data_IF_090242524194
#
_entry.id   IF_090242524194
#
_cell.length_a   1.000
_cell.length_b   1.000
_cell.length_c   1.000
_cell.angle_alpha   90.00
_cell.angle_beta   90.00
_cell.angle_gamma   90.00
#
_symmetry.space_group_name_H-M   'P 1'
#
loop_
_entity.id
_entity.type
_entity.pdbx_description
1 polymer ?
#
# COMPACT_ATOMS: atom_id res chain seq x y z
N UNK A 1 -8.39 -16.47 21.44
CA UNK A 1 -7.77 -16.36 20.19
C UNK A 1 -9.10 -16.22 19.15
N UNK A 2 -9.09 -15.02 18.76
CA UNK A 2 -9.17 -12.87 18.51
C UNK A 2 -10.17 -12.86 18.06
N UNK A 3 -10.75 -11.96 18.65
CA UNK A 3 -12.09 -10.55 18.22
C UNK A 3 -11.23 -9.97 17.05
N UNK A 4 -9.54 -9.52 16.97
CA UNK A 4 -9.16 -9.19 16.00
C UNK A 4 -9.21 -9.88 14.66
N UNK A 5 -9.45 -11.20 14.62
CA UNK A 5 -9.71 -11.87 13.62
C UNK A 5 -11.05 -12.24 12.92
N UNK A 6 -11.51 -12.05 14.12
CA UNK A 6 -13.06 -12.04 13.28
C UNK A 6 -13.29 -10.81 12.51
N UNK A 7 -12.86 -9.95 13.51
CA UNK A 7 -13.25 -8.14 12.97
C UNK A 7 -12.82 -8.16 10.98
N UNK A 8 -11.09 -8.45 11.55
CA UNK A 8 -10.21 -8.70 9.96
C UNK A 8 -11.18 -9.56 9.03
N UNK A 9 -11.59 -10.93 9.42
CA UNK A 9 -12.37 -11.26 8.23
C UNK A 9 -13.68 -11.02 7.92
N UNK A 10 -14.43 -9.89 8.71
CA UNK A 10 -15.59 -9.28 8.82
C UNK A 10 -15.45 -8.05 7.59
N UNK A 11 -13.99 -6.99 8.17
CA UNK A 11 -13.81 -5.91 7.02
C UNK A 11 -13.33 -6.37 6.11
N UNK A 12 -12.63 -7.98 5.36
CA UNK A 12 -12.22 -8.33 4.25
C UNK A 12 -13.89 -8.68 3.55
N UNK A 13 -14.92 -9.11 4.26
CA UNK A 13 -15.93 -9.51 3.46
C UNK A 13 -16.75 -8.26 3.53
N UNK A 14 -16.83 -7.07 4.26
CA UNK A 14 -17.21 -6.07 4.05
C UNK A 14 -17.25 -5.12 2.92
N UNK A 15 -15.88 -5.15 2.36
CA UNK A 15 -15.06 -4.83 1.19
C UNK A 15 -15.37 -5.12 0.03
N UNK A 16 -15.96 -6.20 -0.26
CA UNK A 16 -15.94 -7.32 -1.58
C UNK A 16 -17.08 -6.83 -2.66
N UNK A 17 -17.29 -7.25 -3.78
CA UNK A 17 -18.02 -6.68 -4.07
C UNK A 17 -19.37 -7.77 -4.33
N UNK A 18 -19.05 -8.99 -4.44
CA UNK A 18 -20.45 -9.89 -3.78
C UNK A 18 -21.06 -9.62 -2.56
N UNK A 19 -20.49 -8.81 -1.79
CA UNK A 19 -21.32 -8.86 -0.25
C UNK A 19 -22.28 -7.82 -0.13
N UNK A 20 -21.68 -6.45 -1.47
CA UNK A 20 -23.24 -6.00 -0.95
C UNK A 20 -24.30 -6.33 -2.45
N UNK A 21 -23.94 -7.31 -3.26
CA UNK A 21 -25.41 -8.08 -3.92
C UNK A 21 -25.70 -8.74 -2.75
N UNK A 22 -25.01 -9.81 -1.92
CA UNK A 22 -25.93 -10.52 -0.43
C UNK A 22 -26.65 -9.63 0.49
N UNK A 23 -25.95 -8.04 0.97
CA UNK A 23 -26.86 -6.91 1.21
C UNK A 23 -28.34 -6.59 1.08
N UNK A 24 -28.46 -6.16 -0.90
CA UNK A 24 -29.49 -6.23 -1.55
C UNK A 24 -30.07 -7.18 -1.45
N UNK A 25 -29.74 -8.49 -1.85
CA UNK A 25 -30.94 -9.67 -1.55
C UNK A 25 -31.79 -9.73 -0.03
N UNK A 26 -30.58 -9.39 0.98
CA UNK A 26 -31.47 -9.90 1.99
C UNK A 26 -32.45 -8.67 2.25
N UNK A 27 -32.17 -7.16 2.12
CA UNK A 27 -33.26 -6.43 1.74
C UNK A 27 -34.16 -6.40 0.95
N UNK A 28 -34.18 -7.25 -0.05
CA UNK A 28 -35.24 -7.36 -0.76
C UNK A 28 -35.94 -8.95 -0.26
N UNK A 29 -35.49 -9.52 0.22
CA UNK A 29 -36.17 -10.26 1.35
C UNK A 29 -37.06 -9.95 2.36
N UNK A 30 -36.41 -9.16 3.34
CA UNK A 30 -37.17 -8.08 3.82
C UNK A 30 -38.36 -7.61 3.36
N UNK A 31 -38.00 -7.07 2.36
CA UNK A 31 -39.68 -5.98 1.67
C UNK A 31 -40.35 -7.07 1.74
N UNK A 32 -39.96 -8.33 1.07
CA UNK A 32 -41.02 -8.97 0.17
C UNK A 32 -41.69 -9.45 1.27
N UNK A 33 -41.13 -9.70 2.48
CA UNK A 33 -42.20 -10.61 3.89
C UNK A 33 -42.70 -9.47 4.66
N UNK A 34 -43.09 -8.25 3.84
CA UNK A 34 -43.67 -7.11 4.71
C UNK A 34 -45.33 -7.44 4.57
N UNK A 35 -45.80 -7.81 3.30
CA UNK A 35 -46.41 -7.92 2.79
C UNK A 35 -47.39 -9.05 3.77
N UNK A 36 -46.60 -10.56 4.28
CA UNK A 36 -47.58 -11.39 4.97
C UNK A 36 -47.62 -10.92 6.23
N UNK A 37 -46.45 -9.86 6.50
CA UNK A 37 -47.13 -9.58 8.37
C UNK A 37 -47.59 -8.13 7.85
N UNK A 38 -48.52 -7.58 7.00
CA UNK A 38 -49.22 -6.60 7.67
C UNK A 38 -48.56 -5.20 7.50
N UNK A 39 -47.25 -5.08 7.43
CA UNK A 39 -46.16 -4.16 7.58
C UNK A 39 -46.32 -3.64 8.85
N UNK A 40 -46.56 -4.42 9.83
CA UNK A 40 -46.93 -4.18 11.02
C UNK A 40 -45.68 -3.92 11.73
N UNK A 41 -45.94 -3.17 13.18
CA UNK A 41 -44.86 -2.40 14.44
C UNK A 41 -43.84 -3.28 14.31
N UNK A 42 -43.92 -4.71 14.42
CA UNK A 42 -43.00 -5.46 14.71
C UNK A 42 -41.97 -5.65 13.30
N UNK A 43 -42.44 -6.15 12.17
CA UNK A 43 -41.81 -5.62 10.62
C UNK A 43 -40.58 -4.59 10.81
N UNK A 44 -41.52 -3.26 11.18
CA UNK A 44 -40.31 -1.98 11.35
C UNK A 44 -39.35 -1.76 12.39
N UNK A 45 -40.22 -3.14 13.40
CA UNK A 45 -39.13 -2.72 14.75
C UNK A 45 -37.47 -3.60 14.17
N UNK A 46 -38.43 -4.80 13.71
CA UNK A 46 -37.13 -5.59 13.48
C UNK A 46 -36.00 -5.06 12.54
N UNK A 47 -36.74 -4.27 11.16
CA UNK A 47 -34.99 -3.53 10.53
C UNK A 47 -34.33 -2.47 11.12
N UNK A 48 -34.73 -1.75 12.17
CA UNK A 48 -34.48 -0.39 12.41
C UNK A 48 -34.16 -0.62 13.62
N UNK A 49 -34.00 -1.81 14.73
CA UNK A 49 -32.92 -1.97 15.76
C UNK A 49 -32.07 -2.94 15.06
N UNK A 50 -32.24 -3.85 13.83
CA UNK A 50 -31.34 -4.70 13.47
C UNK A 50 -30.09 -3.42 12.54
N UNK A 51 -30.14 -2.86 12.08
CA UNK A 51 -29.80 -1.49 11.30
C UNK A 51 -28.92 -0.57 12.37
N UNK A 52 -29.42 -0.65 13.49
CA UNK A 52 -28.79 0.52 14.95
C UNK A 52 -27.76 -0.56 14.99
N UNK A 53 -27.64 -1.52 15.69
CA UNK A 53 -27.10 -2.61 15.98
C UNK A 53 -25.88 -2.81 15.18
N UNK A 54 -26.07 -2.62 13.61
CA UNK A 54 -25.09 -2.89 12.53
C UNK A 54 -24.22 -1.45 12.57
N UNK A 55 -24.95 -0.67 12.50
CA UNK A 55 -24.54 0.79 12.30
C UNK A 55 -23.21 0.82 14.08
N UNK A 56 -23.99 0.66 14.59
CA UNK A 56 -23.00 0.48 16.26
C UNK A 56 -21.68 -0.24 16.15
N UNK A 57 -22.02 -1.37 15.87
CA UNK A 57 -20.67 -1.93 15.35
C UNK A 57 -20.00 -1.77 14.11
N UNK A 58 -20.59 -1.04 13.13
CA UNK A 58 -19.37 -0.61 11.27
C UNK A 58 -18.45 0.66 12.09
N UNK A 59 -19.32 1.37 12.92
CA UNK A 59 -18.46 2.55 13.81
C UNK A 59 -17.50 2.16 14.39
N UNK A 60 -17.62 1.55 15.60
CA UNK A 60 -16.46 0.61 16.54
C UNK A 60 -15.39 0.03 15.56
N UNK A 61 -16.11 -1.13 14.16
CA UNK A 61 -14.76 -1.32 13.27
C UNK A 61 -14.05 -0.67 12.38
N UNK A 62 -14.66 0.73 11.78
CA UNK A 62 -14.34 1.87 11.25
C UNK A 62 -13.59 2.15 12.42
N UNK A 63 -13.41 2.78 13.93
CA UNK A 63 -12.55 3.20 14.36
C UNK A 63 -11.00 2.39 14.53
N UNK A 64 -11.24 0.84 14.55
CA UNK A 64 -10.42 -0.14 15.00
C UNK A 64 -9.23 0.01 13.97
N UNK A 65 -9.79 0.01 12.62
CA UNK A 65 -9.33 0.57 11.12
C UNK A 65 -8.61 1.66 11.64
N UNK A 66 -9.13 2.26 11.65
CA UNK A 66 -8.91 4.17 11.63
C UNK A 66 -7.40 3.89 12.39
N UNK A 67 -8.11 3.48 13.71
CA UNK A 67 -6.72 3.74 14.43
C UNK A 67 -5.43 3.07 14.34
N UNK A 68 -5.52 1.73 13.41
CA UNK A 68 -3.95 0.64 12.97
C UNK A 68 -3.69 1.90 11.38
N UNK A 69 -4.67 2.45 11.04
CA UNK A 69 -3.97 2.91 9.80
C UNK A 69 -3.61 4.63 10.01
N UNK A 70 -3.44 5.46 11.02
CA UNK A 70 -2.88 6.31 11.71
C UNK A 70 -1.62 5.82 12.03
N UNK A 71 -1.47 4.76 13.12
CA UNK A 71 -0.20 4.41 13.37
C UNK A 71 0.67 4.07 12.12
N UNK A 72 0.67 3.19 11.51
CA UNK A 72 1.24 2.85 10.06
C UNK A 72 1.45 4.46 9.40
N UNK A 73 0.67 5.59 9.69
CA UNK A 73 0.71 6.60 8.68
C UNK A 73 1.86 7.26 9.62
N UNK A 74 2.11 7.55 11.22
CA UNK A 74 3.07 8.04 11.86
C UNK A 74 4.32 7.72 11.66
N UNK A 75 4.45 6.39 11.43
CA UNK A 75 5.60 5.26 10.89
C UNK A 75 6.39 5.82 9.76
N UNK A 76 5.45 5.97 8.31
CA UNK A 76 5.88 6.39 7.36
C UNK A 76 6.17 7.73 7.38
N UNK A 77 5.39 9.14 8.00
CA UNK A 77 6.07 10.27 8.11
C UNK A 77 7.36 9.73 8.61
N UNK A 78 7.78 9.33 10.16
CA UNK A 78 9.24 9.57 11.07
C UNK A 78 10.08 8.62 9.85
N UNK A 79 9.55 7.91 9.14
CA UNK A 79 10.67 7.31 7.99
C UNK A 79 11.46 8.46 7.12
N UNK A 80 10.20 9.06 6.61
CA UNK A 80 10.47 9.89 5.45
C UNK A 80 11.53 11.05 6.36
N UNK A 81 11.11 11.59 7.66
CA UNK A 81 11.83 12.88 8.14
C UNK A 81 13.13 12.43 8.19
N UNK A 82 13.21 10.74 9.23
CA UNK A 82 14.26 10.48 9.15
C UNK A 82 15.69 10.44 8.12
N UNK A 83 15.05 10.02 6.71
CA UNK A 83 15.70 9.55 5.55
C UNK A 83 15.73 11.23 4.89
N UNK A 84 15.14 12.20 5.37
CA UNK A 84 15.18 13.14 5.00
C UNK A 84 16.73 14.13 5.77
N UNK A 85 16.68 13.86 7.14
CA UNK A 85 17.31 14.09 8.03
C UNK A 85 18.95 14.10 7.85
N UNK A 86 19.12 11.97 7.14
CA UNK A 86 19.98 12.22 7.26
C UNK A 86 20.99 11.93 6.06
N UNK A 87 20.55 12.40 4.93
CA UNK A 87 20.59 13.18 3.51
C UNK A 87 20.89 14.39 4.28
N UNK A 88 20.04 15.20 4.92
CA UNK A 88 20.75 16.37 5.18
C UNK A 88 21.90 16.54 6.02
N UNK A 89 22.56 15.43 6.69
CA UNK A 89 22.91 15.34 7.78
C UNK A 89 24.70 14.84 6.94
N UNK A 90 24.15 14.06 5.71
CA UNK A 90 25.39 13.32 4.90
C UNK A 90 25.69 14.47 4.16
N UNK A 91 24.66 15.51 3.98
CA UNK A 91 25.42 16.58 3.23
C UNK A 91 25.90 17.62 3.79
N UNK A 92 25.55 18.09 4.98
CA UNK A 92 26.73 19.02 5.63
C UNK A 92 27.83 18.14 6.35
N UNK A 93 28.08 17.22 5.98
CA UNK A 93 28.93 16.80 6.60
C UNK A 93 30.37 15.90 5.15
N UNK A 94 29.60 16.51 3.86
CA UNK A 94 30.76 17.11 2.85
C UNK A 94 31.03 18.35 3.04
N UNK A 95 30.36 19.60 3.81
CA UNK A 95 31.09 20.59 3.92
C UNK A 95 31.78 20.67 5.30
N UNK A 96 31.85 19.99 5.88
CA UNK A 96 33.29 19.69 6.94
C UNK A 96 34.55 18.56 6.85
N UNK A 97 34.10 18.17 5.23
CA UNK A 97 35.52 17.56 4.80
C UNK A 97 36.58 18.15 4.18
N UNK A 98 37.61 18.09 4.74
CA UNK A 98 39.09 18.42 3.86
C UNK A 98 39.04 17.94 2.65
N UNK A 99 39.79 18.68 1.55
CA UNK A 99 40.21 18.74 0.13
C UNK A 99 40.52 17.31 -0.02
N UNK A 100 41.48 16.66 0.91
CA UNK A 100 41.96 15.63 0.57
C UNK A 100 40.97 14.31 1.24
N UNK A 101 40.23 14.19 2.13
CA UNK A 101 39.16 13.70 2.00
C UNK A 101 37.89 13.44 1.11
N UNK A 102 37.86 14.82 1.07
CA UNK A 102 36.68 14.88 -0.45
C UNK A 102 37.49 13.75 -1.60
N UNK A 103 39.09 13.88 -1.84
CA UNK A 103 39.35 12.82 -2.83
C UNK A 103 39.41 11.64 -2.77
N UNK A 104 39.84 11.05 -1.12
CA UNK A 104 39.34 9.90 -0.62
C UNK A 104 37.96 9.11 -1.33
N UNK A 105 37.37 10.28 -0.54
CA UNK A 105 35.49 10.01 -1.24
C UNK A 105 35.10 9.62 -2.42
N UNK A 106 35.68 10.13 -3.29
CA UNK A 106 35.35 10.07 -4.76
C UNK A 106 36.16 9.33 -5.54
N UNK A 107 37.52 8.83 -4.58
CA UNK A 107 37.99 7.65 -5.19
C UNK A 107 37.33 6.06 -4.94
N UNK A 108 36.54 6.14 -3.70
CA UNK A 108 36.01 5.45 -3.47
C UNK A 108 34.68 4.76 -4.05
N UNK A 109 33.90 6.03 -4.58
CA UNK A 109 33.08 5.76 -5.52
C UNK A 109 33.09 5.84 -6.91
N UNK A 110 34.39 5.87 -7.27
CA UNK A 110 34.65 5.42 -8.63
C UNK A 110 34.94 4.17 -8.50
N UNK A 111 34.97 3.76 -7.84
CA UNK A 111 35.73 2.11 -7.55
C UNK A 111 34.59 1.18 -7.59
N UNK A 112 33.70 1.96 -6.88
CA UNK A 112 32.27 0.90 -6.66
C UNK A 112 31.79 1.31 -8.11
N UNK A 113 31.70 2.22 -9.43
CA UNK A 113 30.93 2.27 -10.29
C UNK A 113 31.87 1.23 -11.19
N UNK A 114 32.99 1.05 -10.95
CA UNK A 114 33.90 0.26 -12.05
C UNK A 114 33.65 -0.83 -11.91
N UNK A 115 33.05 -0.91 -10.54
CA UNK A 115 33.27 -2.53 -9.94
C UNK A 115 31.33 -3.19 -10.87
N UNK A 116 30.47 -2.17 -10.05
CA UNK A 116 29.00 -2.10 -10.92
C UNK A 116 29.03 -2.44 -12.08
N UNK A 117 29.95 -1.20 -13.40
CA UNK A 117 29.79 -1.64 -14.30
C UNK A 117 30.79 -2.93 -14.89
N UNK A 118 31.57 -3.69 -14.08
CA UNK A 118 31.78 -4.95 -15.11
C UNK A 118 30.83 -6.16 -14.89
N UNK A 119 29.61 -6.15 -14.66
CA UNK A 119 28.82 -7.11 -14.87
C UNK A 119 27.99 -6.94 -16.13
N UNK A 120 27.98 -5.87 -17.16
CA UNK A 120 27.74 -6.13 -18.53
C UNK A 120 27.43 -4.81 -19.00
N UNK A 121 28.90 -4.70 -20.21
CA UNK A 121 28.84 -3.16 -20.59
C UNK A 121 28.35 -3.09 -21.98
N UNK A 122 27.43 -2.20 -22.33
CA UNK A 122 26.90 -1.48 -23.39
C UNK A 122 27.79 -1.22 -24.76
N UNK A 123 28.62 -1.03 -24.23
CA UNK A 123 29.89 -1.74 -25.85
C UNK A 123 29.36 -2.67 -27.05
N UNK A 124 28.92 -3.89 -25.78
CA UNK A 124 28.64 -4.98 -27.25
C UNK A 124 27.63 -4.96 -27.95
N UNK A 125 26.73 -4.06 -28.03
CA UNK A 125 25.67 -4.26 -28.04
C UNK A 125 25.90 -3.30 -29.74
N UNK A 126 26.63 -2.09 -29.26
CA UNK A 126 27.07 -1.34 -30.23
C UNK A 126 28.16 -1.68 -31.32
N UNK A 127 29.11 -2.81 -30.81
CA UNK A 127 30.15 -3.51 -31.89
C UNK A 127 29.57 -4.34 -32.48
N UNK A 128 27.93 -5.15 -31.63
CA UNK A 128 27.23 -6.05 -32.84
C UNK A 128 26.67 -5.83 -34.23
N UNK A 129 26.30 -4.49 -33.92
CA UNK A 129 25.04 -3.62 -34.97
C UNK A 129 26.07 -3.23 -36.04
N UNK A 130 27.50 -3.21 -35.63
CA UNK A 130 28.43 -2.83 -36.60
C UNK A 130 29.23 -4.10 -37.27
N UNK A 131 28.90 -4.88 -37.27
CA UNK A 131 29.41 -6.44 -37.47
C UNK A 131 28.42 -7.35 -38.32
N UNK A 132 26.99 -6.61 -38.14
CA UNK A 132 25.59 -6.83 -38.96
C UNK A 132 25.47 -6.10 -40.21
N UNK A 133 26.39 -4.72 -40.31
CA UNK A 133 26.05 -3.80 -41.50
C UNK A 133 27.02 -4.01 -42.67
N UNK A 134 27.99 -5.27 -42.82
CA UNK A 134 29.23 -5.04 -43.07
C UNK A 134 29.17 -6.22 -44.45
N UNK A 135 27.95 -7.35 -43.85
CA UNK A 135 28.48 -8.47 -45.47
C UNK A 135 27.38 -7.81 -46.52
N UNK A 136 28.91 -7.79 -47.38
CA UNK A 136 28.03 -7.63 -48.99
C UNK A 136 27.13 -8.67 -49.80
N UNK A 137 26.25 -8.23 -50.51
CA UNK A 137 25.53 -9.09 -51.11
C UNK A 137 26.42 -10.12 -51.85
N UNK A 138 25.68 -11.62 -51.86
CA UNK A 138 25.89 -12.67 -52.73
C UNK A 138 25.13 -12.61 -53.96
#
# INVERSE_FOLDING_TARGET
>A
MSFSRFAQWLSLWAGRPPTFAVACALLVVWAVSGPFFHFNDTWQLVINTSTTIVTFLMVFLIQNTQNRDTDALHIKIDELLRTTHAAHDALMGLDELDAEQLQKLRDTYQRMGESAGAGETPQRVANQEQAEGDEPPR
#
